data_IF_201181188441
#
_entry.id   IF_201181188441
#
_cell.length_a   1.000
_cell.length_b   1.000
_cell.length_c   1.000
_cell.angle_alpha   90.00
_cell.angle_beta   90.00
_cell.angle_gamma   90.00
#
_symmetry.space_group_name_H-M   'P 1'
#
loop_
_entity.id
_entity.type
_entity.pdbx_description
1 polymer ?
#
# COMPACT_ATOMS: atom_id res chain seq x y z
N UNK A 1 11.83 -3.39 -10.62
CA UNK A 1 10.88 -3.61 -12.18
C UNK A 1 10.10 -4.69 -12.47
N UNK A 2 9.74 -5.83 -11.46
CA UNK A 2 8.63 -6.41 -11.42
C UNK A 2 7.69 -5.85 -10.95
N UNK A 3 7.64 -5.53 -9.92
CA UNK A 3 6.31 -4.74 -9.95
C UNK A 3 5.75 -3.96 -10.43
N UNK A 4 6.44 -2.91 -11.41
CA UNK A 4 5.75 -2.06 -12.34
C UNK A 4 5.05 -3.06 -13.34
N UNK A 5 5.50 -4.10 -13.99
CA UNK A 5 4.84 -4.74 -14.43
C UNK A 5 3.62 -5.44 -14.46
N UNK A 6 3.51 -5.64 -13.03
CA UNK A 6 2.43 -6.43 -12.43
C UNK A 6 1.45 -5.06 -12.48
N UNK A 7 1.43 -4.09 -12.14
CA UNK A 7 0.67 -2.85 -12.46
C UNK A 7 0.18 -2.83 -13.71
N UNK A 8 1.15 -2.32 -14.63
CA UNK A 8 0.77 -2.39 -15.94
C UNK A 8 0.08 -3.30 -16.60
N UNK A 9 0.50 -4.94 -16.30
CA UNK A 9 0.02 -5.90 -17.10
C UNK A 9 -1.50 -6.24 -17.05
N UNK A 10 -1.97 -5.70 -15.65
CA UNK A 10 -3.27 -5.31 -15.11
C UNK A 10 -3.84 -4.05 -15.91
N UNK A 11 -3.27 -3.08 -16.16
CA UNK A 11 -3.76 -1.73 -16.92
C UNK A 11 -4.42 -1.53 -18.83
N UNK A 12 -2.83 -2.92 -19.07
CA UNK A 12 -3.06 -2.73 -20.54
C UNK A 12 -3.34 -4.82 -20.77
N UNK A 13 -4.11 -4.77 -21.53
CA UNK A 13 -4.77 -6.47 -22.39
C UNK A 13 -3.59 -7.54 -22.11
N UNK A 14 -4.60 -8.42 -21.72
CA UNK A 14 -4.30 -10.02 -21.86
C UNK A 14 -3.35 -10.62 -22.84
N UNK A 15 -2.43 -10.82 -22.37
CA UNK A 15 -1.04 -11.76 -22.42
C UNK A 15 -0.34 -12.21 -21.41
N UNK A 16 -0.04 -13.26 -20.75
CA UNK A 16 0.69 -14.00 -20.33
C UNK A 16 1.94 -13.42 -19.37
N UNK A 17 2.14 -13.39 -18.37
CA UNK A 17 3.09 -12.35 -17.65
C UNK A 17 4.37 -13.43 -17.63
N UNK A 18 5.13 -13.48 -18.39
CA UNK A 18 7.11 -14.19 -18.21
C UNK A 18 7.17 -13.53 -17.19
N UNK A 19 7.56 -13.67 -15.92
CA UNK A 19 8.26 -13.19 -14.88
C UNK A 19 9.93 -13.88 -14.94
N UNK A 20 10.67 -12.85 -15.60
CA UNK A 20 12.01 -12.65 -15.47
C UNK A 20 12.58 -11.75 -14.27
N UNK A 21 13.01 -12.70 -13.31
CA UNK A 21 13.49 -11.84 -12.22
C UNK A 21 14.90 -12.09 -12.13
N UNK A 22 15.42 -10.93 -12.16
CA UNK A 22 17.13 -10.51 -12.60
C UNK A 22 17.40 -10.57 -11.26
N UNK A 23 18.54 -11.00 -10.35
CA UNK A 23 19.20 -10.86 -9.12
C UNK A 23 19.33 -9.34 -8.88
N UNK A 24 18.99 -8.87 -7.80
CA UNK A 24 18.84 -7.53 -7.37
C UNK A 24 17.86 -6.77 -6.97
N UNK A 25 16.28 -7.36 -6.73
CA UNK A 25 15.05 -6.43 -6.84
C UNK A 25 14.37 -6.25 -5.72
N UNK A 26 14.49 -4.42 -5.57
CA UNK A 26 13.68 -3.54 -4.44
C UNK A 26 12.42 -3.67 -4.94
N UNK A 27 11.23 -4.08 -3.74
CA UNK A 27 10.00 -4.37 -3.69
C UNK A 27 9.71 -2.81 -2.57
N UNK A 28 9.58 -2.07 -3.54
CA UNK A 28 8.49 -0.47 -3.37
C UNK A 28 7.08 -1.03 -2.91
N UNK A 29 6.38 -1.12 -1.67
CA UNK A 29 5.25 -1.08 -1.51
C UNK A 29 4.43 0.15 -0.84
N UNK A 30 3.30 0.63 -1.47
CA UNK A 30 2.30 1.55 -1.54
C UNK A 30 1.48 1.28 -0.17
N UNK A 31 0.89 2.28 0.39
CA UNK A 31 -0.39 2.37 1.34
C UNK A 31 -0.43 1.53 2.79
N UNK A 32 -1.89 1.96 2.82
CA UNK A 32 -2.04 2.28 4.84
C UNK A 32 -3.29 1.72 4.96
N UNK A 33 -2.88 0.57 6.04
CA UNK A 33 -3.76 0.14 7.19
C UNK A 33 -4.18 0.60 8.31
N UNK A 34 -5.72 1.09 8.52
CA UNK A 34 -6.30 0.66 9.83
C UNK A 34 -7.29 -0.48 9.93
N UNK A 35 -7.57 -1.19 8.55
CA UNK A 35 -8.73 -2.62 8.95
C UNK A 35 -8.48 -3.09 7.63
N UNK A 36 -7.60 -3.84 6.81
CA UNK A 36 -7.34 -4.22 5.57
C UNK A 36 -6.33 -5.48 5.66
N UNK A 37 -6.80 -6.88 5.74
CA UNK A 37 -6.09 -7.54 5.72
C UNK A 37 -5.20 -8.07 4.33
N UNK A 38 -5.83 -6.99 3.53
CA UNK A 38 -5.63 -7.51 2.14
C UNK A 38 -4.49 -6.24 1.28
N UNK A 39 -4.20 -5.41 1.41
CA UNK A 39 -3.05 -4.39 0.92
C UNK A 39 -1.61 -4.47 0.82
N UNK A 40 -0.78 -4.92 1.67
CA UNK A 40 0.41 -5.34 1.50
C UNK A 40 0.70 -7.07 1.50
N UNK A 41 -0.53 -7.62 2.09
CA UNK A 41 -0.68 -8.86 1.68
C UNK A 41 -0.63 -9.60 0.21
N UNK A 42 -1.58 -8.97 -0.68
CA UNK A 42 -1.96 -8.73 -2.59
C UNK A 42 0.16 -9.31 -2.72
N UNK A 43 0.99 -8.37 -2.58
CA UNK A 43 1.77 -8.86 -2.58
C UNK A 43 3.49 -9.03 -2.25
N UNK A 44 3.06 -8.97 -0.81
CA UNK A 44 3.64 -9.38 0.53
C UNK A 44 3.51 -11.12 0.57
N UNK A 45 2.00 -11.58 0.62
CA UNK A 45 1.95 -13.00 0.72
C UNK A 45 2.45 -13.84 -0.74
N UNK A 46 2.46 -13.78 -1.58
CA UNK A 46 3.45 -14.36 -2.94
C UNK A 46 5.02 -14.65 -2.81
N UNK A 47 5.26 -13.05 -2.23
CA UNK A 47 7.02 -13.03 -2.36
C UNK A 47 7.43 -14.20 -0.72
N UNK A 48 6.47 -14.01 0.67
CA UNK A 48 7.25 -14.76 1.56
C UNK A 48 6.48 -16.13 1.43
N UNK A 49 5.21 -16.31 0.91
CA UNK A 49 4.51 -18.02 1.20
C UNK A 49 4.13 -18.26 -0.31
N UNK A 50 5.04 -17.59 -1.80
CA UNK A 50 4.32 -18.47 -2.50
C UNK A 50 3.10 -18.64 -3.70
N UNK A 51 2.15 -17.86 -2.72
CA UNK A 51 0.71 -17.45 -3.19
C UNK A 51 -0.51 -16.25 -2.68
N UNK A 52 -1.12 -15.84 -3.53
CA UNK A 52 -1.88 -15.06 -2.99
C UNK A 52 -2.45 -14.86 -1.77
N UNK A 53 -3.02 -14.35 -0.43
CA UNK A 53 -4.00 -14.64 0.37
C UNK A 53 -4.86 -15.51 -0.20
N UNK A 54 -5.50 -16.79 1.09
CA UNK A 54 -6.67 -17.57 0.53
C UNK A 54 -7.97 -16.41 0.26
N UNK A 55 -7.87 -16.07 1.38
CA UNK A 55 -9.32 -14.50 0.71
C UNK A 55 -9.79 -14.18 -0.19
N UNK A 56 -8.61 -13.69 -0.94
CA UNK A 56 -8.25 -13.41 -2.47
C UNK A 56 -9.15 -14.64 -3.34
N UNK A 57 -8.35 -15.50 -3.09
CA UNK A 57 -8.41 -16.53 -4.07
C UNK A 57 -9.78 -16.93 -4.30
N UNK A 58 -10.68 -16.77 -2.91
CA UNK A 58 -11.81 -16.98 -2.87
C UNK A 58 -13.02 -15.72 -3.38
N UNK A 59 -12.44 -14.78 -3.32
CA UNK A 59 -13.36 -13.47 -3.63
C UNK A 59 -12.81 -13.66 -5.29
N UNK A 60 -11.78 -13.34 -5.75
CA UNK A 60 -11.44 -13.15 -6.94
C UNK A 60 -11.78 -14.23 -8.08
N UNK A 61 -11.99 -15.64 -7.70
CA UNK A 61 -11.58 -16.66 -8.48
C UNK A 61 -10.60 -16.39 -9.26
N UNK A 62 -11.34 -16.86 -10.81
CA UNK A 62 -10.52 -17.28 -11.73
C UNK A 62 -9.89 -15.81 -12.65
N UNK A 63 -10.32 -14.27 -12.19
CA UNK A 63 -9.74 -12.95 -11.96
C UNK A 63 -8.47 -13.23 -11.38
N UNK A 64 -7.69 -13.90 -10.41
CA UNK A 64 -6.66 -14.19 -10.07
C UNK A 64 -5.54 -15.24 -10.31
N UNK A 65 -4.67 -14.63 -11.36
CA UNK A 65 -3.54 -15.59 -11.93
C UNK A 65 -3.14 -16.26 -10.82
N UNK A 66 -2.77 -17.50 -11.05
CA UNK A 66 -2.47 -19.04 -10.65
C UNK A 66 -1.06 -18.89 -11.17
N UNK A 67 -0.06 -19.02 -9.79
CA UNK A 67 1.72 -19.19 -10.03
C UNK A 67 1.44 -20.45 -10.58
N UNK A 68 2.45 -20.78 -11.09
CA UNK A 68 2.57 -22.28 -11.83
C UNK A 68 4.41 -22.49 -10.66
N UNK A 69 4.22 -23.99 -10.64
CA UNK A 69 5.30 -24.08 -9.42
C UNK A 69 6.46 -23.33 -9.58
N UNK A 70 7.47 -23.10 -11.03
CA UNK A 70 8.08 -22.30 -11.71
C UNK A 70 8.36 -20.90 -10.86
N UNK A 71 7.10 -20.11 -11.35
CA UNK A 71 7.11 -18.64 -10.58
C UNK A 71 6.76 -19.03 -9.08
N UNK A 72 6.48 -19.99 -8.29
CA UNK A 72 6.54 -20.61 -6.77
C UNK A 72 7.98 -20.22 -6.46
N UNK A 73 8.92 -20.86 -6.89
CA UNK A 73 10.11 -21.04 -6.64
C UNK A 73 10.93 -20.42 -6.96
N UNK A 74 10.78 -19.23 -7.83
CA UNK A 74 10.86 -17.99 -8.14
C UNK A 74 10.78 -16.83 -7.23
N UNK A 75 9.33 -17.08 -6.57
CA UNK A 75 8.74 -15.84 -5.92
C UNK A 75 9.26 -16.01 -4.04
N UNK A 76 9.36 -17.34 -3.41
CA UNK A 76 9.17 -17.67 -2.39
C UNK A 76 10.86 -16.91 -1.57
N UNK A 77 10.88 -16.16 -1.35
CA UNK A 77 12.13 -15.92 -0.15
C UNK A 77 12.58 -14.76 -1.11
N UNK A 78 12.36 -14.31 -2.29
CA UNK A 78 13.22 -13.51 -3.57
C UNK A 78 13.57 -12.24 -3.00
N UNK A 79 13.19 -11.84 -1.75
CA UNK A 79 13.21 -10.36 -1.08
C UNK A 79 14.55 -10.55 0.02
N UNK A 80 15.18 -9.00 -0.29
CA UNK A 80 16.42 -9.30 0.80
C UNK A 80 15.40 -8.26 1.80
N UNK A 81 14.97 -7.23 1.52
CA UNK A 81 13.92 -5.95 2.30
C UNK A 81 13.13 -5.60 1.66
N UNK A 82 11.85 -4.95 2.98
CA UNK A 82 10.91 -4.60 2.55
C UNK A 82 10.37 -2.97 2.29
N UNK A 83 10.58 -2.20 1.30
CA UNK A 83 10.35 -0.98 0.63
C UNK A 83 9.11 -0.86 0.77
N UNK A 84 8.90 0.30 1.85
CA UNK A 84 7.36 1.36 2.43
C UNK A 84 7.06 2.46 2.15
N UNK A 85 6.61 2.58 1.18
CA UNK A 85 5.97 4.30 0.74
C UNK A 85 4.53 4.57 1.75
N UNK A 86 4.66 5.21 2.37
CA UNK A 86 3.61 5.53 3.93
C UNK A 86 3.12 6.64 3.82
N UNK A 87 2.09 7.33 3.29
CA UNK A 87 1.50 8.80 3.35
C UNK A 87 0.15 9.25 4.36
N UNK A 88 -0.24 8.35 4.67
CA UNK A 88 -1.65 8.56 5.47
C UNK A 88 -2.10 6.96 5.82
N UNK A 89 -3.82 7.39 6.52
CA UNK A 89 -4.58 6.14 6.98
C UNK A 89 -5.78 6.53 6.63
N UNK A 90 -6.58 5.51 6.92
CA UNK A 90 -7.77 5.51 6.63
C UNK A 90 -8.76 4.62 7.96
N UNK A 91 -9.87 4.67 8.19
CA UNK A 91 -10.76 3.87 8.34
C UNK A 91 -11.79 3.16 7.28
N UNK A 92 -11.89 1.96 7.65
CA UNK A 92 -12.76 1.32 6.30
C UNK A 92 -14.04 0.36 7.10
N UNK A 93 -14.62 0.69 6.15
CA UNK A 93 -16.16 0.05 6.78
C UNK A 93 -16.25 -1.24 5.53
N UNK A 94 -17.52 -2.27 6.03
CA UNK A 94 -17.74 -3.43 5.34
C UNK A 94 -18.54 -2.33 4.06
N UNK A 95 -18.56 -2.47 2.89
CA UNK A 95 -19.59 -1.88 2.02
C UNK A 95 -20.91 -3.23 2.17
N UNK A 96 -22.01 -2.58 1.76
CA UNK A 96 -23.06 -3.05 1.89
C UNK A 96 -23.95 -3.13 0.55
N UNK A 97 -23.13 -2.55 -0.59
CA UNK A 97 -23.17 -2.43 -1.73
C UNK A 97 -23.11 -3.79 -2.39
N UNK A 98 -24.17 -4.28 -2.89
CA UNK A 98 -24.19 -5.49 -4.05
C UNK A 98 -23.39 -5.66 -5.24
N UNK A 99 -21.84 -5.70 -5.03
CA UNK A 99 -20.70 -5.82 -5.83
C UNK A 99 -21.42 -7.01 -7.02
N UNK A 100 -22.08 -6.81 -7.85
CA UNK A 100 -22.33 -7.90 -8.42
C UNK A 100 -20.83 -8.21 -9.52
N UNK A 101 -20.40 -9.35 -9.82
CA UNK A 101 -19.24 -9.49 -10.91
C UNK A 101 -19.53 -8.45 -12.64
N UNK A 102 -20.27 -8.76 -12.67
CA UNK A 102 -20.69 -7.76 -13.82
C UNK A 102 -20.77 -6.32 -13.46
N UNK A 103 -20.72 -5.74 -12.36
CA UNK A 103 -21.08 -4.11 -12.19
C UNK A 103 -19.28 -3.67 -11.52
N UNK A 104 -18.17 -4.72 -11.79
CA UNK A 104 -16.96 -3.93 -11.08
C UNK A 104 -16.60 -2.72 -12.72
N UNK A 105 -16.92 -1.80 -12.51
CA UNK A 105 -16.63 -0.73 -12.96
C UNK A 105 -14.75 -0.83 -12.62
N UNK A 106 -14.19 -1.58 -14.04
CA UNK A 106 -12.56 -0.83 -13.87
C UNK A 106 -11.89 -0.61 -12.89
N UNK A 107 -11.14 -2.03 -12.33
CA UNK A 107 -10.33 -1.87 -11.55
C UNK A 107 -9.86 -1.06 -9.75
N UNK A 108 -11.50 -1.19 -9.15
CA UNK A 108 -11.22 -0.39 -7.71
C UNK A 108 -11.15 -1.67 -6.89
N UNK A 109 -9.69 -1.89 -6.67
CA UNK A 109 -9.46 -2.56 -5.01
C UNK A 109 -10.23 -2.73 -3.69
N UNK A 110 -10.59 -1.79 -3.83
CA UNK A 110 -11.57 -1.27 -2.22
C UNK A 110 -12.97 -2.02 -2.61
N UNK A 111 -13.39 -2.46 -4.07
CA UNK A 111 -14.77 -2.71 -4.42
C UNK A 111 -14.53 -4.47 -4.72
N UNK A 112 -13.29 -5.11 -4.85
CA UNK A 112 -12.62 -6.55 -5.03
C UNK A 112 -13.09 -6.63 -3.46
N UNK A 113 -12.97 -6.20 -2.28
CA UNK A 113 -12.87 -6.39 -0.81
C UNK A 113 -14.00 -5.76 -0.22
N UNK A 114 -14.77 -5.40 -1.01
CA UNK A 114 -16.36 -5.33 -0.37
C UNK A 114 -15.72 -3.91 0.46
N UNK A 115 -14.82 -3.34 0.34
CA UNK A 115 -14.58 -2.08 1.51
C UNK A 115 -15.32 -0.65 1.19
N UNK A 116 -15.67 -0.02 1.95
CA UNK A 116 -15.93 1.72 1.65
C UNK A 116 -15.05 2.24 2.85
N UNK A 117 -14.75 3.59 2.08
CA UNK A 117 -13.87 4.13 3.30
C UNK A 117 -15.00 5.01 3.95
N UNK A 118 -14.76 5.17 5.21
CA UNK A 118 -15.37 6.03 5.98
C UNK A 118 -14.97 7.59 5.74
N UNK A 119 -16.16 8.16 4.97
CA UNK A 119 -15.58 9.71 3.71
C UNK A 119 -15.79 10.89 5.54
N UNK A 120 -16.22 10.22 6.36
CA UNK A 120 -16.24 11.34 7.36
C UNK A 120 -15.03 11.13 8.28
N UNK A 121 -13.78 11.94 8.47
CA UNK A 121 -13.38 11.40 9.74
C UNK A 121 -12.48 13.12 9.63
N UNK A 122 -12.75 13.98 10.88
CA UNK A 122 -12.28 15.46 10.88
C UNK A 122 -10.81 15.39 11.15
N UNK A 123 -10.01 14.36 10.35
CA UNK A 123 -8.72 14.43 10.88
C UNK A 123 -7.66 15.68 9.74
N UNK A 124 -6.50 16.14 10.41
CA UNK A 124 -5.93 17.09 9.43
C UNK A 124 -5.49 16.49 8.54
N UNK A 125 -5.90 17.24 7.23
CA UNK A 125 -5.77 16.91 6.00
C UNK A 125 -4.62 17.83 5.23
N UNK A 126 -3.61 17.04 4.51
CA UNK A 126 -3.00 18.27 3.49
C UNK A 126 -3.69 18.28 2.56
N UNK A 127 -3.01 19.13 1.15
CA UNK A 127 -3.88 19.65 0.25
C UNK A 127 -4.24 18.39 -0.64
N UNK A 128 -3.31 17.25 -0.92
CA UNK A 128 -4.03 16.25 -1.67
C UNK A 128 -5.30 15.94 -0.97
N UNK A 129 -6.43 15.51 -1.89
CA UNK A 129 -7.84 15.40 -1.34
C UNK A 129 -7.81 13.62 -0.74
N UNK A 130 -6.58 12.85 -0.63
CA UNK A 130 -6.32 11.08 -0.72
C UNK A 130 -5.34 11.94 0.67
N UNK A 131 -4.77 12.42 1.07
CA UNK A 131 -3.84 12.53 2.07
C UNK A 131 -4.17 13.06 3.64
N UNK A 132 -4.49 12.24 4.37
CA UNK A 132 -4.83 13.06 6.26
C UNK A 132 -3.79 12.69 6.79
N UNK A 133 -3.09 12.99 7.48
CA UNK A 133 -2.42 13.27 8.75
C UNK A 133 -2.31 12.17 9.27
N UNK A 134 -1.84 11.22 9.35
CA UNK A 134 -2.21 10.19 10.46
C UNK A 134 -0.42 8.99 10.71
N UNK A 135 -0.52 9.79 11.59
CA UNK A 135 1.24 9.25 12.17
C UNK A 135 0.73 7.76 12.80
N UNK A 136 0.29 7.63 13.83
CA UNK A 136 0.13 6.56 14.58
C UNK A 136 -0.42 5.41 13.31
N UNK A 137 -0.45 5.59 12.31
CA UNK A 137 -0.65 4.39 11.03
C UNK A 137 0.58 3.92 10.43
N UNK A 138 2.02 4.56 10.50
CA UNK A 138 2.84 3.94 10.20
C UNK A 138 3.46 3.32 11.35
N UNK A 139 2.92 3.31 12.50
CA UNK A 139 3.73 2.60 13.56
C UNK A 139 2.65 1.16 13.27
N UNK A 140 1.55 1.17 13.00
CA UNK A 140 0.67 0.08 13.06
C UNK A 140 1.02 -1.17 11.92
N UNK A 141 1.24 -0.50 10.76
CA UNK A 141 1.54 -0.74 9.65
C UNK A 141 3.58 -1.90 9.87
N UNK A 142 4.13 -1.01 10.24
CA UNK A 142 5.24 -1.48 10.54
C UNK A 142 5.70 -2.78 11.79
N UNK A 143 4.94 -2.35 12.64
CA UNK A 143 4.67 -3.75 13.75
C UNK A 143 3.46 -4.91 12.87
N UNK A 144 2.83 -4.70 12.21
CA UNK A 144 1.97 -6.00 11.16
C UNK A 144 2.67 -6.30 10.19
N UNK A 145 3.63 -6.16 9.49
CA UNK A 145 4.55 -6.40 8.80
C UNK A 145 5.82 -7.00 9.19
N UNK A 146 6.01 -6.74 10.77
CA UNK A 146 7.17 -7.20 11.60
C UNK A 146 6.62 -8.30 12.01
N UNK A 147 5.35 -8.26 12.62
CA UNK A 147 4.71 -9.88 13.04
C UNK A 147 3.73 -10.41 11.59
N UNK A 148 3.64 -10.38 10.55
CA UNK A 148 3.31 -11.44 9.88
C UNK A 148 4.37 -12.39 9.02
N UNK A 149 5.69 -11.49 8.60
CA UNK A 149 6.46 -12.02 7.48
C UNK A 149 7.80 -11.64 8.43
N UNK A 150 7.78 -12.48 9.60
CA UNK A 150 8.92 -12.70 10.04
C UNK A 150 9.55 -11.33 10.32
N UNK A 151 9.45 -10.37 10.59
CA UNK A 151 10.73 -9.47 11.02
C UNK A 151 12.19 -8.99 9.86
N UNK A 152 11.62 -8.38 9.09
CA UNK A 152 12.35 -8.35 7.79
C UNK A 152 12.82 -6.95 8.00
N UNK A 153 14.06 -7.07 7.39
CA UNK A 153 14.62 -5.88 6.96
C UNK A 153 13.74 -4.48 6.58
N UNK A 154 12.98 -3.29 7.07
CA UNK A 154 12.11 -2.40 6.44
C UNK A 154 12.55 -1.17 6.15
N UNK A 155 12.58 -0.66 4.93
CA UNK A 155 12.67 1.00 4.59
C UNK A 155 11.62 1.79 4.27
N UNK A 156 11.38 2.75 5.02
CA UNK A 156 10.77 3.37 4.34
C UNK A 156 11.36 4.25 3.23
N UNK A 157 10.79 3.92 2.24
CA UNK A 157 10.69 4.35 0.84
C UNK A 157 10.31 5.86 -0.06
N UNK A 158 9.30 5.99 1.01
CA UNK A 158 8.67 7.39 0.74
C UNK A 158 7.47 7.25 1.69
N UNK A 159 7.94 8.95 2.21
CA UNK A 159 6.83 9.51 3.25
C UNK A 159 6.92 11.48 3.12
N UNK A 160 5.71 11.95 2.99
CA UNK A 160 5.55 12.80 3.03
C UNK A 160 4.07 13.57 3.28
N UNK A 161 4.32 15.21 2.81
CA UNK A 161 3.04 15.70 2.47
C UNK A 161 3.43 17.18 1.38
N UNK A 162 2.18 17.53 1.11
CA UNK A 162 2.01 18.83 -0.08
C UNK A 162 0.80 20.08 1.13
N UNK A 163 1.60 20.86 0.06
CA UNK A 163 1.01 21.95 1.17
C UNK A 163 0.19 22.69 -0.02
N UNK A 164 -0.97 23.55 0.12
CA UNK A 164 -1.93 23.91 -0.67
C UNK A 164 -0.99 25.01 -1.56
N UNK A 165 -1.27 25.14 -2.72
CA UNK A 165 -0.39 26.74 -3.62
C UNK A 165 -0.88 27.59 -3.23
N UNK A 166 -0.36 28.60 -3.14
CA UNK A 166 -0.81 29.89 -3.48
C UNK A 166 0.21 30.63 -4.38
N UNK A 167 0.07 30.83 -5.32
CA UNK A 167 1.49 31.04 -6.45
C UNK A 167 1.44 33.02 -6.13
N UNK A 168 0.53 33.59 -5.15
CA UNK A 168 0.56 35.12 -4.79
C UNK A 168 1.33 35.10 -3.34
N UNK A 169 1.42 34.00 -2.63
CA UNK A 169 2.20 34.08 -1.11
C UNK A 169 3.61 34.76 -1.42
N UNK A 170 4.07 35.76 -0.20
CA UNK A 170 5.21 35.82 -0.20
C UNK A 170 6.53 34.32 -0.11
N UNK A 171 7.39 34.39 -0.29
CA UNK A 171 8.76 33.27 -0.26
C UNK A 171 9.06 32.98 1.30
N UNK A 172 8.79 33.81 2.00
CA UNK A 172 9.27 33.49 3.11
C UNK A 172 7.64 32.92 3.63
N UNK A 173 6.46 33.02 3.67
CA UNK A 173 5.19 32.72 4.08
C UNK A 173 5.34 30.84 3.15
N UNK A 174 5.87 30.97 2.51
CA UNK A 174 5.59 29.73 1.53
C UNK A 174 7.01 28.56 2.05
N UNK A 175 8.12 29.11 2.49
CA UNK A 175 8.96 28.46 3.18
C UNK A 175 8.56 28.32 4.81
N UNK A 176 7.98 28.78 5.50
CA UNK A 176 7.13 28.52 7.09
C UNK A 176 6.39 27.51 6.86
N UNK A 177 6.90 26.89 6.27
CA UNK A 177 6.43 24.84 6.24
C UNK A 177 5.63 24.25 7.90
N UNK A 178 5.17 25.03 8.57
CA UNK A 178 5.35 24.44 9.80
C UNK A 178 4.40 23.12 10.07
N UNK A 179 3.40 23.09 9.70
CA UNK A 179 2.59 21.55 8.90
C UNK A 179 3.70 20.28 8.74
N UNK A 180 4.08 20.89 7.35
CA UNK A 180 5.38 20.02 7.09
C UNK A 180 6.21 18.89 7.91
N UNK A 181 7.01 20.33 8.81
CA UNK A 181 7.34 20.04 10.07
C UNK A 181 6.87 19.33 11.03
N UNK A 182 5.29 19.73 11.35
CA UNK A 182 5.10 18.44 12.12
C UNK A 182 4.07 17.09 11.82
N UNK A 183 4.79 17.40 10.34
CA UNK A 183 4.27 15.84 9.87
C UNK A 183 5.22 15.06 9.92
N UNK A 184 6.52 15.46 10.15
CA UNK A 184 7.13 14.52 10.04
C UNK A 184 7.96 14.13 11.55
N UNK A 185 7.73 15.19 12.28
CA UNK A 185 7.78 14.63 13.91
C UNK A 185 6.84 13.96 14.19
N UNK A 186 5.66 14.04 14.05
CA UNK A 186 4.36 12.85 13.97
C UNK A 186 4.80 11.38 13.13
N UNK A 187 5.37 11.58 12.31
CA UNK A 187 5.95 10.19 11.64
C UNK A 187 7.07 9.87 12.40
N UNK A 188 7.40 10.79 12.12
CA UNK A 188 9.07 10.02 12.51
C UNK A 188 9.17 9.41 14.19
N UNK A 189 8.29 9.81 15.30
CA UNK A 189 8.11 9.63 16.49
C UNK A 189 7.48 8.12 16.56
N UNK A 190 6.07 8.25 15.69
CA UNK A 190 5.35 6.71 15.28
C UNK A 190 6.16 5.60 14.98
N UNK A 191 7.34 5.87 14.09
CA UNK A 191 8.07 5.13 13.78
C UNK A 191 9.49 4.73 14.28
N UNK A 192 9.95 5.71 15.60
CA UNK A 192 10.35 5.02 16.53
C UNK A 192 10.06 4.48 17.84
N UNK A 193 8.56 5.13 17.77
CA UNK A 193 7.75 4.11 18.81
C UNK A 193 7.46 2.23 18.10
N UNK A 194 7.59 2.29 17.03
CA UNK A 194 7.71 0.54 16.44
C UNK A 194 8.86 0.17 16.28
N UNK A 195 10.14 0.56 16.41
CA UNK A 195 11.18 0.20 16.79
C UNK A 195 11.58 -0.16 18.23
N UNK A 196 11.28 -1.54 18.04
CA UNK A 196 11.77 -1.88 19.97
C UNK A 196 13.33 -3.17 19.66
#
# INVERSE_FOLDING_TARGET
MLIMAIQTALLSEQRSIECRVNSGSLVTLFWSIKYCPHGHPWFLDPLYYGDYPDVMRERLGDRLPRFSEDDRELLQNSIDFVGLNHYTSRFIAHSTNNYSAENFEQNDFSEAQEMERIAEWEGNKAASPWLYIVPWGIQKVLKYIAEKYNCPPIYITENGMDDEEDDRAPLDEMLDDKKRVSYFRGYLAAVAAAIK
#
